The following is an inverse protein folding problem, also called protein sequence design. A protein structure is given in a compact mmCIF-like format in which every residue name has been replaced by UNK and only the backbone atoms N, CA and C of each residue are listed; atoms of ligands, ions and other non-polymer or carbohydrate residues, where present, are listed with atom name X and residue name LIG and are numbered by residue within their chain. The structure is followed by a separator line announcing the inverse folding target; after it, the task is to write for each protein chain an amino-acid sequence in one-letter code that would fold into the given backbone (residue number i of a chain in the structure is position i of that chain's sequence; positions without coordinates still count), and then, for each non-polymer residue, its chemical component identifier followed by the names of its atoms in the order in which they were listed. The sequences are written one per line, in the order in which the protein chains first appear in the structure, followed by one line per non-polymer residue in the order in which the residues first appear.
data_IF_058548314509
#
_entry.id   IF_058548314509
#
_cell.length_a   1.000
_cell.length_b   1.000
_cell.length_c   1.000
_cell.angle_alpha   90.00
_cell.angle_beta   90.00
_cell.angle_gamma   90.00
#
_symmetry.space_group_name_H-M   'P 1'
#
loop_
_entity.id
_entity.type
_entity.pdbx_description
1 polymer ?
#
# COMPACT_ATOMS: atom_id res chain seq x y z
N UNK A 1 -26.55 7.79 11.98
CA UNK A 1 -25.35 6.94 12.57
C UNK A 1 -24.35 7.46 12.40
N UNK A 2 -23.24 7.68 13.70
CA UNK A 2 -22.23 8.95 13.31
C UNK A 2 -21.09 7.19 13.39
N UNK A 3 -20.57 7.57 12.13
CA UNK A 3 -18.98 6.26 11.87
C UNK A 3 -18.60 6.03 12.88
N UNK A 4 -17.93 5.05 13.70
CA UNK A 4 -16.72 5.13 14.42
C UNK A 4 -15.31 4.76 14.06
N UNK A 5 -14.87 5.68 13.49
CA UNK A 5 -13.74 6.04 12.53
C UNK A 5 -12.62 5.40 13.25
N UNK A 6 -12.21 5.29 14.58
CA UNK A 6 -11.07 4.67 15.13
C UNK A 6 -11.19 3.43 14.95
N UNK A 7 -12.85 3.06 15.67
CA UNK A 7 -12.59 1.49 14.61
C UNK A 7 -12.54 0.65 13.30
N UNK A 8 -13.36 1.71 12.73
CA UNK A 8 -13.20 1.51 10.52
C UNK A 8 -11.03 1.38 10.80
N UNK A 9 -10.46 2.70 11.04
CA UNK A 9 -8.96 2.60 11.20
C UNK A 9 -8.43 1.28 11.70
N UNK A 10 -8.59 1.16 12.46
CA UNK A 10 -7.95 0.00 13.40
C UNK A 10 -8.15 -1.25 12.50
N UNK A 11 -9.42 -1.50 12.03
CA UNK A 11 -9.82 -2.46 10.78
C UNK A 11 -9.00 -2.57 10.01
N UNK A 12 -8.80 -1.34 8.57
CA UNK A 12 -7.84 -0.97 7.81
C UNK A 12 -6.97 -1.60 8.22
N UNK A 13 -6.45 -0.85 9.42
CA UNK A 13 -4.72 -1.58 9.21
C UNK A 13 -4.46 -3.04 10.17
N UNK A 14 -5.33 -3.91 9.81
CA UNK A 14 -5.23 -4.81 10.38
C UNK A 14 -4.83 -5.69 9.01
N UNK A 15 -5.33 -5.13 7.76
CA UNK A 15 -5.18 -5.22 6.36
C UNK A 15 -3.61 -5.33 5.95
N UNK A 16 -2.48 -4.63 6.88
CA UNK A 16 -1.44 -4.74 6.78
C UNK A 16 -0.70 -5.88 7.16
N UNK A 17 0.42 -6.36 6.58
CA UNK A 17 1.20 -7.81 6.84
C UNK A 17 2.76 -6.71 7.35
N UNK A 18 3.04 -7.08 8.53
CA UNK A 18 4.13 -6.88 9.07
C UNK A 18 5.54 -8.36 8.97
N UNK A 19 5.90 -8.15 7.93
CA UNK A 19 7.17 -9.40 7.42
C UNK A 19 7.90 -9.55 8.57
N UNK A 20 8.24 -10.43 9.05
CA UNK A 20 9.48 -10.25 9.91
C UNK A 20 10.72 -9.60 9.79
N UNK A 21 10.82 -8.55 8.81
CA UNK A 21 11.49 -8.10 9.01
C UNK A 21 12.77 -6.94 10.15
N UNK A 22 13.18 -8.32 10.93
CA UNK A 22 14.40 -8.17 11.76
C UNK A 22 15.43 -7.98 10.38
N UNK A 23 15.86 -6.18 10.84
CA UNK A 23 16.77 -5.87 9.68
C UNK A 23 18.13 -6.55 9.98
N UNK A 24 18.56 -7.73 9.68
CA UNK A 24 19.88 -8.16 10.14
C UNK A 24 20.85 -7.19 9.74
N UNK A 25 21.35 -6.86 10.29
CA UNK A 25 22.31 -5.98 10.38
C UNK A 25 23.65 -6.85 10.30
N UNK A 26 23.65 -7.77 9.11
CA UNK A 26 25.15 -8.47 8.87
C UNK A 26 25.19 -8.48 7.65
N UNK A 27 26.79 -7.71 7.19
CA UNK A 27 26.45 -7.93 5.62
C UNK A 27 27.73 -9.01 5.57
N UNK A 28 26.55 -10.01 5.03
CA UNK A 28 26.64 -11.26 4.48
C UNK A 28 26.29 -10.63 3.30
N UNK A 29 27.34 -11.04 1.59
CA UNK A 29 27.04 -10.53 0.49
C UNK A 29 26.65 -12.17 0.10
N UNK A 30 24.65 -11.82 0.20
CA UNK A 30 24.31 -12.66 -0.49
C UNK A 30 24.17 -12.53 -1.73
N UNK A 31 24.23 -13.90 -2.63
CA UNK A 31 23.84 -13.91 -4.07
C UNK A 31 22.75 -13.50 -4.35
N UNK A 32 22.66 -12.60 -5.06
CA UNK A 32 21.49 -12.28 -6.05
C UNK A 32 20.21 -13.85 -5.73
N UNK A 33 19.00 -13.62 -5.35
CA UNK A 33 18.14 -15.14 -5.06
C UNK A 33 17.90 -15.29 -6.90
N UNK A 34 17.21 -16.29 -7.01
CA UNK A 34 16.78 -16.68 -8.29
C UNK A 34 16.22 -16.10 -8.50
N UNK A 35 15.34 -15.72 -9.76
CA UNK A 35 14.22 -15.15 -10.25
C UNK A 35 13.16 -16.39 -9.85
N UNK A 36 11.91 -15.86 -9.77
CA UNK A 36 10.26 -16.14 -9.47
C UNK A 36 10.62 -17.23 -10.54
N UNK A 37 9.87 -18.69 -10.16
CA UNK A 37 9.59 -19.37 -11.61
C UNK A 37 7.81 -19.05 -11.84
N UNK A 38 7.65 -19.38 -12.81
CA UNK A 38 6.18 -19.03 -13.19
C UNK A 38 4.93 -20.03 -12.33
N UNK A 39 5.62 -21.20 -11.80
CA UNK A 39 4.25 -21.32 -10.55
C UNK A 39 4.49 -20.60 -9.78
N UNK A 40 5.49 -20.36 -8.29
CA UNK A 40 5.60 -19.15 -7.71
C UNK A 40 5.09 -18.01 -8.24
N UNK A 41 5.00 -17.23 -9.24
CA UNK A 41 4.12 -16.21 -9.56
C UNK A 41 2.40 -16.69 -9.24
N UNK A 42 2.22 -17.79 -10.14
CA UNK A 42 0.49 -17.84 -9.99
C UNK A 42 0.26 -18.43 -8.56
N UNK A 43 1.12 -18.99 -7.85
CA UNK A 43 0.48 -19.24 -6.04
C UNK A 43 0.82 -17.60 -5.37
N UNK A 44 1.66 -16.37 -5.99
CA UNK A 44 1.64 -15.46 -5.29
C UNK A 44 0.07 -14.62 -5.87
N UNK A 45 -0.08 -14.58 -7.29
CA UNK A 45 -1.49 -14.64 -7.55
C UNK A 45 -2.82 -15.12 -6.92
N UNK A 46 -2.79 -16.08 -7.33
CA UNK A 46 -3.70 -16.70 -6.38
C UNK A 46 -3.84 -16.35 -4.66
N UNK A 47 -3.01 -16.56 -4.16
CA UNK A 47 -2.84 -15.95 -2.67
C UNK A 47 -3.31 -14.43 -2.38
N UNK A 48 -2.42 -13.28 -3.00
CA UNK A 48 -3.16 -12.32 -3.07
C UNK A 48 -4.71 -12.18 -4.02
N UNK A 49 -5.29 -13.07 -4.32
CA UNK A 49 -6.10 -12.63 -5.03
C UNK A 49 -6.57 -11.29 -6.18
N UNK A 50 -4.81 -11.40 -7.01
CA UNK A 50 -4.93 -10.50 -7.94
C UNK A 50 -4.15 -11.27 -9.30
N UNK A 51 -3.80 -10.12 -10.59
CA UNK A 51 -3.14 -10.72 -11.20
C UNK A 51 -2.07 -9.13 -11.50
N UNK A 52 -0.90 -9.89 -11.54
CA UNK A 52 0.35 -8.43 -11.98
C UNK A 52 -0.17 -7.96 -13.08
N UNK A 53 0.64 -6.84 -13.71
CA UNK A 53 0.50 -6.03 -14.50
C UNK A 53 1.46 -7.20 -15.35
N UNK A 54 1.49 -7.41 -16.71
CA UNK A 54 2.10 -7.80 -17.29
C UNK A 54 3.81 -7.48 -17.44
N UNK A 55 4.36 -6.45 -17.06
CA UNK A 55 5.34 -5.95 -17.43
C UNK A 55 5.95 -6.08 -15.98
N UNK A 56 5.36 -6.46 -14.92
CA UNK A 56 5.65 -6.58 -13.91
C UNK A 56 5.89 -8.32 -13.33
N UNK A 57 5.04 -8.92 -14.23
CA UNK A 57 5.92 -10.39 -13.95
C UNK A 57 6.59 -10.40 -15.25
N UNK A 58 6.73 -9.98 -16.13
CA UNK A 58 8.31 -10.20 -16.90
C UNK A 58 9.49 -9.55 -16.07
N UNK A 59 8.91 -8.26 -14.89
CA UNK A 59 10.26 -8.26 -14.34
C UNK A 59 10.68 -9.66 -13.66
N UNK A 60 9.58 -9.99 -12.85
CA UNK A 60 9.77 -10.98 -11.66
C UNK A 60 10.48 -12.33 -11.91
N UNK A 61 9.84 -13.07 -13.74
CA UNK A 61 10.34 -13.86 -14.07
C UNK A 61 12.42 -13.82 -14.78
N UNK A 62 12.66 -12.73 -14.98
CA UNK A 62 13.72 -12.26 -15.26
C UNK A 62 14.85 -11.34 -14.78
N UNK A 63 14.37 -10.76 -13.43
CA UNK A 63 15.21 -10.06 -12.83
C UNK A 63 14.79 -10.45 -11.58
N UNK A 64 15.25 -11.48 -10.51
CA UNK A 64 15.09 -11.60 -8.91
C UNK A 64 15.58 -10.46 -8.56
N UNK A 65 13.87 -10.02 -7.62
CA UNK A 65 14.06 -9.29 -7.18
C UNK A 65 15.19 -8.73 -5.79
N UNK A 66 16.05 -7.98 -6.67
CA UNK A 66 17.74 -7.47 -5.87
C UNK A 66 17.85 -6.18 -6.22
N UNK A 67 16.97 -4.81 -5.90
CA UNK A 67 17.50 -3.73 -6.77
C UNK A 67 16.69 -2.94 -5.90
N UNK A 68 16.26 -1.96 -6.46
CA UNK A 68 15.68 -0.63 -6.01
C UNK A 68 13.75 -1.42 -5.53
N UNK A 69 13.66 -2.23 -6.03
CA UNK A 69 12.37 -2.39 -6.14
C UNK A 69 12.23 -3.60 -4.68
N UNK A 70 11.20 -3.42 -4.14
CA UNK A 70 10.81 -4.26 -2.38
C UNK A 70 10.76 -5.55 -3.17
N UNK A 71 11.36 -6.65 -2.43
CA UNK A 71 11.83 -8.52 -3.14
C UNK A 71 10.19 -8.75 -3.12
N UNK A 72 9.32 -9.37 -3.80
CA UNK A 72 8.39 -10.73 -3.65
C UNK A 72 8.69 -11.79 -3.30
N UNK A 73 8.81 -12.03 -2.01
CA UNK A 73 9.15 -13.39 -1.34
C UNK A 73 8.06 -13.80 -0.66
N UNK A 74 7.66 -15.26 -0.43
CA UNK A 74 6.94 -16.05 0.30
C UNK A 74 7.87 -16.02 1.73
N UNK A 75 7.35 -15.73 2.92
CA UNK A 75 7.55 -16.29 4.24
C UNK A 75 6.31 -17.05 5.05
N UNK A 76 6.56 -17.28 6.27
CA UNK A 76 6.08 -17.41 7.31
C UNK A 76 4.63 -17.10 7.25
N UNK A 77 4.53 -15.77 6.71
CA UNK A 77 2.77 -15.03 6.93
C UNK A 77 2.16 -15.02 5.29
N UNK A 78 2.98 -15.76 4.41
CA UNK A 78 2.48 -15.65 3.06
C UNK A 78 3.47 -15.23 1.67
N UNK A 79 2.99 -15.05 0.59
CA UNK A 79 3.36 -13.88 0.05
C UNK A 79 3.40 -12.20 0.00
N UNK A 80 4.54 -11.47 0.41
CA UNK A 80 4.13 -10.11 0.37
C UNK A 80 5.64 -9.98 0.16
N UNK A 81 6.29 -8.74 -0.03
CA UNK A 81 6.94 -7.41 -0.55
C UNK A 81 7.63 -7.69 0.54
N UNK A 82 9.50 -7.80 0.32
CA UNK A 82 10.32 -7.42 1.47
C UNK A 82 10.57 -5.88 2.11
N UNK A 83 10.78 -5.87 2.89
CA UNK A 83 10.43 -4.22 3.65
C UNK A 83 9.32 -3.08 3.43
N UNK A 84 8.47 -4.24 2.87
CA UNK A 84 7.21 -3.32 3.29
C UNK A 84 6.18 -3.71 4.15
N UNK A 85 5.83 -2.66 4.79
CA UNK A 85 4.28 -2.42 5.86
C UNK A 85 3.38 -1.97 6.13
N UNK A 86 3.48 -0.94 4.57
CA UNK A 86 1.92 -0.01 4.28
C UNK A 86 1.21 -0.86 3.13
N UNK A 87 1.75 -1.71 2.91
CA UNK A 87 1.00 -2.13 1.54
C UNK A 87 -0.94 -3.03 2.79
N UNK A 88 -1.71 -2.38 2.65
CA UNK A 88 -2.99 -3.06 2.84
C UNK A 88 -3.65 -4.15 1.74
N UNK A 89 -3.11 -5.58 2.46
CA UNK A 89 -3.30 -6.84 1.71
C UNK A 89 -5.00 -6.69 1.33
N UNK A 90 -5.84 -6.48 2.59
CA UNK A 90 -7.19 -6.61 2.19
C UNK A 90 -8.10 -5.56 0.92
N UNK A 91 -7.42 -4.21 0.72
CA UNK A 91 -7.40 -3.46 0.20
C UNK A 91 -6.98 -3.89 -1.56
N UNK A 92 -6.03 -4.93 -1.47
CA UNK A 92 -5.65 -5.21 -3.23
C UNK A 92 -6.49 -5.41 -4.39
N UNK A 93 -7.39 -5.98 -3.75
CA UNK A 93 -8.93 -6.31 -5.03
C UNK A 93 -9.48 -5.29 -5.17
N UNK A 94 -9.52 -4.42 -4.55
CA UNK A 94 -10.49 -2.98 -4.84
C UNK A 94 -9.10 -2.44 -5.66
N UNK A 95 -10.75 -1.67 -6.86
CA UNK A 95 -9.64 -1.02 -7.93
C UNK A 95 -9.29 -0.02 -7.34
N UNK A 96 -7.95 0.55 -7.79
CA UNK A 96 -7.54 1.64 -7.87
C UNK A 96 -7.79 3.06 -8.04
N UNK A 97 -7.96 3.88 -6.76
CA UNK A 97 -9.06 4.93 -7.24
C UNK A 97 -8.69 6.08 -8.38
N UNK A 98 -9.30 6.69 -8.96
CA UNK A 98 -9.29 7.66 -9.30
C UNK A 98 -9.00 8.77 -8.64
N UNK A 99 -7.91 9.96 -9.01
CA UNK A 99 -7.84 11.32 -7.86
C UNK A 99 -9.16 11.95 -7.89
N UNK A 100 -9.89 12.02 -9.03
CA UNK A 100 -11.21 12.96 -9.13
C UNK A 100 -12.42 11.86 -8.40
N UNK A 101 -12.24 10.90 -8.18
CA UNK A 101 -13.10 10.23 -7.32
C UNK A 101 -12.90 10.62 -5.73
N UNK A 102 -11.93 11.11 -5.02
CA UNK A 102 -12.17 11.43 -3.61
C UNK A 102 -12.09 13.04 -3.33
N UNK A 103 -10.77 13.71 -4.34
CA UNK A 103 -10.44 15.40 -3.78
C UNK A 103 -11.57 16.04 -3.63
N UNK A 104 -13.11 15.71 -3.52
CA UNK A 104 -14.05 16.54 -2.80
C UNK A 104 -14.06 16.55 -1.93
N UNK A 105 -13.99 14.97 -1.50
CA UNK A 105 -13.90 14.56 0.02
C UNK A 105 -12.98 15.03 0.82
N UNK A 106 -11.47 15.00 -0.04
CA UNK A 106 -10.28 14.84 0.68
C UNK A 106 -10.32 16.53 0.96
N UNK A 107 -10.71 17.27 0.05
CA UNK A 107 -11.06 18.82 0.37
C UNK A 107 -12.01 19.08 1.41
N UNK A 108 -13.34 18.24 1.47
CA UNK A 108 -14.19 18.63 3.05
C UNK A 108 -13.49 18.14 4.04
N UNK A 109 -12.37 17.12 3.90
CA UNK A 109 -12.00 16.32 5.57
C UNK A 109 -10.47 17.49 6.07
N UNK A 110 -9.55 18.41 4.72
CA UNK A 110 -8.78 19.23 4.94
C UNK A 110 -9.73 20.83 5.99
N UNK A 111 -11.07 20.92 4.82
CA UNK A 111 -12.13 21.99 5.24
C UNK A 111 -12.44 21.74 7.19
N UNK A 112 -12.46 20.90 7.48
CA UNK A 112 -12.99 20.17 8.90
C UNK A 112 -11.57 19.61 9.66
N UNK A 113 -10.29 20.19 9.39
CA UNK A 113 -9.25 20.04 10.36
C UNK A 113 -9.45 20.52 11.23
N UNK A 114 -9.58 20.06 12.92
CA UNK A 114 -9.51 20.22 13.93
C UNK A 114 -8.63 21.55 14.33
N UNK A 115 -9.05 22.95 14.42
CA UNK A 115 -8.04 23.77 14.94
C UNK A 115 -8.10 24.20 16.91
N UNK A 116 -6.96 24.28 17.08
CA UNK A 116 -7.08 23.77 18.72
C UNK A 116 -7.67 25.66 19.05
N UNK A 117 -7.47 26.80 18.96
CA UNK A 117 -8.29 27.94 18.72
C UNK A 117 -9.62 27.68 18.79
N UNK A 118 -10.07 26.52 17.85
CA UNK A 118 -11.86 26.68 17.89
C UNK A 118 -12.16 25.93 19.29
N UNK A 119 -11.41 25.44 20.47
CA UNK A 119 -12.02 24.59 20.89
C UNK A 119 -11.84 25.24 22.78
N UNK A 120 -12.49 24.86 23.60
CA UNK A 120 -12.29 26.00 24.84
C UNK A 120 -11.80 25.15 25.69
N UNK A 121 -10.99 23.57 25.54
CA UNK A 121 -10.25 23.40 26.63
C UNK A 121 -9.61 21.72 25.61
N UNK A 122 -8.60 21.99 25.94
CA UNK A 122 -7.33 20.98 25.20
C UNK A 122 -8.01 19.04 24.84
N UNK A 123 -8.74 18.54 25.43
CA UNK A 123 -9.19 17.52 25.86
C UNK A 123 -10.32 17.10 24.93
N UNK A 124 -11.09 18.59 24.73
CA UNK A 124 -12.04 18.54 23.66
C UNK A 124 -11.39 18.54 22.36
N UNK A 125 -10.22 19.69 22.37
CA UNK A 125 -9.84 19.81 20.93
C UNK A 125 -9.15 18.03 20.80
N UNK A 126 -8.46 17.48 21.40
CA UNK A 126 -7.55 16.35 21.05
C UNK A 126 -8.23 15.06 20.89
N UNK A 127 -9.85 14.89 21.36
CA UNK A 127 -11.14 14.12 20.75
C UNK A 127 -11.44 14.42 19.52
N UNK A 128 -11.92 15.61 19.05
CA UNK A 128 -11.89 15.74 17.65
C UNK A 128 -11.19 15.67 16.94
N UNK A 129 -9.67 15.78 17.22
CA UNK A 129 -8.74 15.57 16.62
C UNK A 129 -8.34 13.87 16.53
N UNK A 130 -8.21 13.52 17.33
CA UNK A 130 -8.34 11.93 16.91
C UNK A 130 -9.37 11.33 16.31
N UNK A 131 -10.51 11.72 16.24
CA UNK A 131 -11.61 11.44 15.30
C UNK A 131 -11.23 12.00 13.59
N UNK A 132 -10.94 12.68 13.84
CA UNK A 132 -10.32 13.28 12.42
C UNK A 132 -9.55 12.76 11.66
N UNK A 133 -8.12 12.47 12.50
CA UNK A 133 -7.08 11.98 12.04
C UNK A 133 -7.59 10.37 11.42
N UNK A 134 -9.19 9.62 12.43
CA UNK A 134 -8.76 8.10 12.25
C UNK A 134 -9.67 8.52 11.15
N UNK A 135 -10.38 9.11 10.86
CA UNK A 135 -11.34 9.64 9.02
C UNK A 135 -10.36 9.51 8.18
N UNK A 136 -9.44 10.86 8.37
CA UNK A 136 -8.50 10.90 7.61
C UNK A 136 -7.54 9.87 6.90
N UNK A 137 -7.22 8.86 8.13
CA UNK A 137 -6.45 7.73 7.97
C UNK A 137 -6.99 6.84 7.13
N UNK A 138 -8.24 6.43 7.62
CA UNK A 138 -9.10 5.37 6.34
C UNK A 138 -9.20 6.17 5.01
N UNK A 139 -9.51 7.26 5.12
CA UNK A 139 -9.43 7.95 3.80
C UNK A 139 -7.93 7.85 2.80
N UNK A 140 -6.63 7.77 3.65
CA UNK A 140 -5.89 7.59 3.04
C UNK A 140 -5.36 6.42 2.69
N UNK A 141 -5.46 5.44 3.31
CA UNK A 141 -6.25 3.72 3.25
C UNK A 141 -6.56 3.61 1.93
N UNK A 142 -7.68 4.38 1.12
CA UNK A 142 -8.72 4.05 0.39
C UNK A 142 -8.01 4.57 -1.05
N UNK A 143 -7.40 5.71 -0.70
CA UNK A 143 -6.72 5.86 -1.58
C UNK A 143 -5.71 5.28 -2.38
N UNK A 144 -4.83 4.19 -1.38
CA UNK A 144 -4.11 3.18 -2.34
C UNK A 144 -4.28 2.04 -2.26
N UNK A 145 -5.90 1.84 -1.85
CA UNK A 145 -6.14 0.39 -2.40
C UNK A 145 -5.93 -0.23 -4.34
N UNK A 146 -5.61 -1.19 -4.42
CA UNK A 146 -5.51 -1.83 -5.49
C UNK A 146 -3.96 -1.59 -5.84
N UNK A 147 -3.26 -0.87 -5.26
CA UNK A 147 -1.94 -0.49 -5.06
C UNK A 147 -0.87 -1.02 -3.95
N UNK A 148 0.07 -1.56 -4.55
CA UNK A 148 1.17 -2.28 -3.55
C UNK A 148 2.54 -0.99 -3.05
N UNK A 149 3.24 -0.98 -2.48
CA UNK A 149 4.45 -0.09 -2.01
C UNK A 149 5.57 -0.76 -2.71
N UNK A 150 5.89 -0.65 -3.55
CA UNK A 150 7.30 -1.58 -4.62
C UNK A 150 8.71 -0.92 -4.22
N UNK A 151 8.93 0.62 -3.92
CA UNK A 151 10.22 1.28 -2.82
C UNK A 151 9.65 2.50 -2.22
N UNK A 152 10.86 2.62 -1.19
CA UNK A 152 10.39 3.66 -0.29
C UNK A 152 11.58 5.10 -0.69
N UNK A 153 11.87 5.78 -0.48
CA UNK A 153 12.78 7.05 -0.46
C UNK A 153 13.16 7.60 -0.06
N UNK A 154 12.91 7.51 1.38
CA UNK A 154 12.40 8.31 2.67
C UNK A 154 11.52 10.11 2.72
N UNK A 155 11.40 10.12 3.60
CA UNK A 155 10.27 11.32 3.70
C UNK A 155 8.91 11.45 3.04
N UNK A 156 8.89 10.04 3.29
CA UNK A 156 7.45 9.84 3.40
C UNK A 156 7.22 9.65 1.38
N UNK A 157 7.91 9.35 1.05
CA UNK A 157 7.84 9.24 -0.67
C UNK A 157 8.26 8.17 -0.89
N UNK A 158 7.25 7.08 -1.74
CA UNK A 158 7.77 5.90 -1.70
C UNK A 158 6.70 5.58 -3.51
N UNK A 159 7.15 4.61 -4.27
CA UNK A 159 6.68 4.52 -5.69
C UNK A 159 5.47 3.63 -5.55
N UNK A 160 4.11 3.56 -5.45
CA UNK A 160 3.23 2.36 -6.17
C UNK A 160 3.02 1.42 -6.98
N UNK A 161 3.12 0.72 -7.36
CA UNK A 161 2.56 -0.10 -8.46
C UNK A 161 0.93 -0.52 -8.37
N UNK A 162 0.08 -0.11 -8.76
CA UNK A 162 -1.07 -0.08 -9.28
C UNK A 162 -1.44 -1.92 -9.72
N UNK A 163 -2.34 -3.03 -9.03
CA UNK A 163 -1.99 -4.07 -9.24
C UNK A 163 -3.76 -4.27 -9.59
N UNK A 164 -4.58 -3.64 -9.42
CA UNK A 164 -5.99 -3.89 -9.50
C UNK A 164 -6.62 -2.36 -10.22
N UNK A 165 -7.52 -2.55 -10.92
CA UNK A 165 -8.34 -1.67 -11.27
C UNK A 165 -7.86 -0.75 -13.09
N UNK A 166 -8.83 -0.06 -12.99
CA UNK A 166 -8.26 0.29 -15.13
C UNK A 166 -7.34 0.92 -15.96
N UNK A 167 -6.19 0.94 -14.98
CA UNK A 167 -5.31 1.71 -14.86
C UNK A 167 -4.14 0.50 -14.87
N UNK A 168 -4.53 -1.20 -14.68
CA UNK A 168 -3.38 -2.12 -14.69
C UNK A 168 -3.03 -2.48 -16.68
N UNK A 169 -2.13 -1.78 -16.67
CA UNK A 169 -1.09 -1.57 -17.60
C UNK A 169 -1.90 -0.51 -18.91
N UNK A 170 -0.84 0.21 -19.34
CA UNK A 170 -1.18 0.90 -21.05
C UNK A 170 0.43 0.71 -21.65
N UNK A 171 1.24 0.14 -22.31
CA UNK A 171 1.83 0.60 -23.40
C UNK A 171 1.75 1.84 -23.97
N UNK A 172 2.78 2.74 -23.83
CA UNK A 172 2.78 4.14 -24.79
C UNK A 172 2.94 3.46 -26.28
N UNK A 173 2.17 2.80 -27.54
CA UNK A 173 1.59 2.58 -28.23
C UNK A 173 2.16 3.60 -29.51
N UNK A 174 3.16 4.40 -29.18
CA UNK A 174 3.98 5.19 -30.67
C UNK A 174 3.85 3.92 -31.60
N UNK A 175 3.31 3.62 -32.34
CA UNK A 175 3.48 3.16 -34.05
C UNK A 175 4.23 4.71 -34.83
N UNK A 176 5.20 4.18 -35.05
CA UNK A 176 6.10 4.42 -36.44
C UNK A 176 6.05 5.68 -37.06
#
# INVERSE_FOLDING_TARGET
MTTDWAAEYRRMLQGHRHGAGERTTGRHREEPPAPLTTAELREAEEELGITFPEDYRDHLLRRSAGGRINRLRRDAAGWGWDGDSDTNYDLLRTDFPHPDSYRAYEDDLDDREPLEKDFADGAAFQAAWDDWDNEYGVHQERKTAGAVYIQEHGCGFSTLLVVTGPRTSTPPTTRC
#
